data_IF_928396461987
#
_entry.id   IF_928396461987
#
_cell.length_a   1.000
_cell.length_b   1.000
_cell.length_c   1.000
_cell.angle_alpha   90.00
_cell.angle_beta   90.00
_cell.angle_gamma   90.00
#
_symmetry.space_group_name_H-M   'P 1'
#
loop_
_entity.id
_entity.type
_entity.pdbx_description
1 polymer ?
#
# COMPACT_ATOMS: atom_id res chain seq x y z
N UNK A 1 -26.55 -2.94 -7.85
CA UNK A 1 -25.97 -2.24 -7.24
C UNK A 1 -24.46 -1.94 -6.97
N UNK A 2 -24.02 -2.29 -5.96
CA UNK A 2 -22.84 -2.78 -5.16
C UNK A 2 -21.77 -3.65 -6.59
N UNK A 3 -22.67 -4.63 -6.82
CA UNK A 3 -22.24 -5.94 -7.70
C UNK A 3 -21.77 -5.30 -9.06
N UNK A 4 -22.45 -4.50 -9.55
CA UNK A 4 -22.41 -3.70 -10.77
C UNK A 4 -21.41 -2.69 -10.68
N UNK A 5 -21.00 -1.94 -9.88
CA UNK A 5 -20.02 -0.79 -9.39
C UNK A 5 -18.51 -1.61 -9.51
N UNK A 6 -18.72 -3.01 -9.08
CA UNK A 6 -17.26 -3.69 -9.16
C UNK A 6 -16.97 -4.38 -9.84
N UNK A 7 -17.93 -4.64 -10.76
CA UNK A 7 -17.76 -5.47 -12.25
C UNK A 7 -17.59 -4.22 -13.88
N UNK A 8 -18.14 -3.00 -12.86
CA UNK A 8 -17.59 -1.57 -14.06
C UNK A 8 -16.13 -1.42 -13.34
N UNK A 9 -15.71 -1.49 -12.51
CA UNK A 9 -14.34 -1.08 -12.29
C UNK A 9 -13.33 -2.14 -12.81
N UNK A 10 -13.82 -3.34 -12.59
CA UNK A 10 -13.29 -4.64 -13.19
C UNK A 10 -12.79 -4.24 -14.73
N UNK A 11 -13.79 -4.04 -15.40
CA UNK A 11 -13.77 -3.53 -16.76
C UNK A 11 -12.87 -2.71 -17.05
N UNK A 12 -13.02 -1.45 -16.62
CA UNK A 12 -11.96 -0.63 -16.69
C UNK A 12 -10.54 -0.50 -16.96
N UNK A 13 -10.50 -1.81 -16.00
CA UNK A 13 -8.94 -2.32 -15.38
C UNK A 13 -8.36 -2.80 -16.39
N UNK A 14 -9.47 -3.63 -17.09
CA UNK A 14 -9.06 -4.97 -18.56
C UNK A 14 -9.32 -4.62 -19.61
N UNK A 15 -9.51 -3.18 -20.16
CA UNK A 15 -9.49 -2.17 -21.32
C UNK A 15 -8.61 -1.84 -21.65
N UNK A 16 -7.10 -1.10 -21.26
CA UNK A 16 -6.38 -0.74 -21.38
C UNK A 16 -5.18 -1.12 -21.55
N UNK A 17 -5.28 -2.63 -21.76
CA UNK A 17 -4.20 -3.90 -23.09
C UNK A 17 -4.38 -3.31 -24.44
N UNK A 18 -3.67 -2.58 -24.70
CA UNK A 18 -2.88 -2.66 -26.34
C UNK A 18 -3.88 -1.66 -27.40
N UNK A 19 -2.59 -0.61 -27.58
CA UNK A 19 -2.44 0.03 -28.69
C UNK A 19 -1.07 -0.16 -29.09
N UNK A 20 -0.66 -0.44 -30.17
CA UNK A 20 1.52 -0.82 -30.26
C UNK A 20 1.63 0.56 -30.66
N UNK A 21 2.99 0.49 -30.74
CA UNK A 21 4.19 -0.16 -30.95
C UNK A 21 5.65 0.18 -30.86
N UNK A 22 6.39 -1.27 -31.24
CA UNK A 22 7.85 -0.67 -31.28
C UNK A 22 9.35 -0.49 -30.10
N UNK A 23 9.90 -1.53 -29.86
CA UNK A 23 11.30 -1.12 -29.70
C UNK A 23 12.45 -0.31 -28.37
N UNK A 24 12.24 -1.65 -27.58
CA UNK A 24 13.48 -2.02 -26.98
C UNK A 24 13.95 -2.86 -25.95
N UNK A 25 14.82 -3.83 -26.71
CA UNK A 25 15.28 -4.69 -25.63
C UNK A 25 15.88 -4.35 -24.97
N UNK A 26 16.26 -3.97 -22.85
CA UNK A 26 17.03 -4.00 -22.83
C UNK A 26 16.89 -3.10 -21.61
N UNK A 27 16.74 -2.40 -20.70
CA UNK A 27 17.00 -1.76 -19.87
C UNK A 27 16.67 -1.64 -18.10
N UNK A 28 16.52 -3.25 -17.37
CA UNK A 28 17.27 -3.25 -16.53
C UNK A 28 18.76 -2.78 -16.17
N UNK A 29 19.16 -1.57 -16.11
CA UNK A 29 20.25 -0.95 -15.61
C UNK A 29 20.11 -0.67 -14.19
N UNK A 30 21.49 -1.86 -14.01
CA UNK A 30 22.25 -1.76 -12.35
C UNK A 30 22.30 -0.53 -11.92
N UNK A 31 21.28 -0.16 -10.41
CA UNK A 31 20.91 0.88 -9.88
C UNK A 31 22.17 1.98 -10.17
N UNK A 32 21.64 2.85 -10.58
CA UNK A 32 22.45 4.58 -10.63
C UNK A 32 21.81 4.86 -9.32
N UNK A 33 22.86 5.38 -8.08
CA UNK A 33 22.62 5.98 -7.08
C UNK A 33 22.76 7.63 -7.62
N UNK A 34 21.12 7.76 -8.23
CA UNK A 34 20.99 9.43 -8.65
C UNK A 34 19.34 9.85 -8.14
N UNK A 35 19.55 10.41 -7.26
CA UNK A 35 18.87 11.75 -6.53
C UNK A 35 16.84 11.05 -6.87
N UNK A 36 17.21 10.16 -5.81
CA UNK A 36 15.64 9.90 -6.09
C UNK A 36 14.24 10.85 -5.05
N UNK A 37 14.14 11.53 -5.95
CA UNK A 37 12.82 12.00 -5.80
C UNK A 37 11.42 10.51 -5.63
N UNK A 38 11.94 10.48 -4.30
CA UNK A 38 11.34 8.81 -4.64
C UNK A 38 9.53 8.88 -4.36
N UNK A 39 9.17 7.79 -4.96
CA UNK A 39 7.75 8.01 -4.89
C UNK A 39 7.44 7.77 -3.38
N UNK A 40 6.17 8.81 -2.91
CA UNK A 40 6.08 9.20 -1.75
C UNK A 40 4.77 8.41 -1.10
N UNK A 41 4.50 7.71 -0.37
CA UNK A 41 3.58 7.28 0.28
C UNK A 41 2.38 8.20 0.48
N UNK A 42 2.39 9.18 1.26
CA UNK A 42 1.31 9.75 1.99
C UNK A 42 0.90 10.83 0.76
N UNK A 43 1.42 11.79 0.24
CA UNK A 43 0.71 12.21 -1.16
C UNK A 43 0.01 11.66 -2.15
N UNK A 44 -0.37 10.22 -1.80
CA UNK A 44 -1.20 9.40 -2.54
C UNK A 44 -2.79 8.39 -1.51
N UNK A 45 -2.42 8.44 -0.05
CA UNK A 45 -3.49 8.36 0.72
C UNK A 45 -4.46 9.17 0.72
N UNK A 46 -5.96 8.99 1.00
CA UNK A 46 -6.78 9.69 1.13
C UNK A 46 -6.91 10.23 2.97
N UNK A 47 -7.44 11.11 3.13
CA UNK A 47 -7.69 11.56 4.15
C UNK A 47 -8.52 10.42 5.32
N UNK A 48 -9.22 9.43 4.69
CA UNK A 48 -9.58 8.92 5.28
C UNK A 48 -8.77 7.50 5.36
N UNK A 49 -8.00 6.87 4.35
CA UNK A 49 -6.27 6.09 4.59
C UNK A 49 -5.56 7.14 5.67
N UNK A 50 -5.61 8.05 5.84
CA UNK A 50 -5.05 8.54 7.15
C UNK A 50 -5.36 8.05 8.41
N UNK A 51 -6.71 7.97 8.33
CA UNK A 51 -7.46 7.93 9.77
C UNK A 51 -7.50 7.13 10.19
N UNK A 52 -7.37 5.66 8.72
CA UNK A 52 -7.31 4.12 9.53
C UNK A 52 -5.45 3.85 10.00
N UNK A 53 -4.58 4.61 9.36
CA UNK A 53 -3.34 4.47 9.72
C UNK A 53 -3.19 4.80 11.00
N UNK A 54 -3.60 5.73 10.82
CA UNK A 54 -3.75 6.12 12.89
C UNK A 54 -4.45 5.26 13.64
N UNK A 55 -5.50 5.01 13.42
CA UNK A 55 -6.13 3.94 14.73
C UNK A 55 -5.77 2.48 14.11
N UNK A 56 -4.87 2.23 13.08
CA UNK A 56 -3.80 0.78 13.63
C UNK A 56 -2.80 1.40 14.16
N UNK A 57 -1.84 2.51 13.97
CA UNK A 57 -0.56 2.64 14.86
C UNK A 57 -0.70 2.60 16.28
N UNK A 58 -1.84 3.18 16.60
CA UNK A 58 -2.43 3.11 18.16
C UNK A 58 -2.87 1.85 18.39
N UNK A 59 -3.58 1.02 17.89
CA UNK A 59 -3.40 -0.57 17.86
C UNK A 59 -1.99 -0.92 18.48
N UNK A 60 -1.59 -0.94 17.10
CA UNK A 60 -0.39 -2.01 17.71
C UNK A 60 0.58 -1.10 18.74
N UNK A 61 0.18 0.01 19.20
CA UNK A 61 0.89 0.08 20.28
C UNK A 61 0.74 -0.11 21.43
N UNK A 62 -0.83 0.33 21.32
CA UNK A 62 -1.70 -0.27 22.73
C UNK A 62 -1.57 -1.44 23.33
N UNK A 63 -1.91 -2.73 22.09
CA UNK A 63 -1.51 -4.24 22.54
C UNK A 63 -0.23 -4.47 22.06
N UNK A 64 0.98 -4.45 21.25
CA UNK A 64 1.76 -4.87 21.03
C UNK A 64 3.12 -4.08 21.45
N UNK A 65 2.96 -3.15 22.03
CA UNK A 65 4.41 -1.67 22.78
C UNK A 65 4.97 -1.50 21.31
N UNK A 66 4.62 -1.43 20.43
CA UNK A 66 5.24 -1.46 19.10
C UNK A 66 5.00 0.05 18.56
N UNK A 67 5.42 1.18 18.62
CA UNK A 67 5.66 2.65 17.77
C UNK A 67 6.33 2.97 17.06
N UNK A 68 6.00 3.20 15.63
CA UNK A 68 6.52 3.67 14.79
C UNK A 68 6.38 4.92 14.80
N UNK A 69 7.27 5.65 14.33
CA UNK A 69 7.38 6.95 14.51
C UNK A 69 5.88 7.95 13.74
N UNK A 70 5.86 8.54 14.57
CA UNK A 70 4.73 9.40 13.75
C UNK A 70 5.30 10.27 12.00
N UNK A 71 4.88 10.17 11.41
CA UNK A 71 5.51 10.54 10.18
C UNK A 71 5.27 12.02 10.17
N UNK A 72 6.56 12.40 10.61
CA UNK A 72 6.52 14.12 10.92
C UNK A 72 7.81 14.44 10.14
N UNK A 73 8.81 13.48 9.67
CA UNK A 73 9.63 13.68 8.58
C UNK A 73 10.14 13.10 7.27
N UNK A 74 9.72 13.56 5.80
CA UNK A 74 9.31 13.28 5.31
C UNK A 74 9.77 11.96 3.99
N UNK A 75 10.76 11.84 4.60
CA UNK A 75 11.58 10.33 3.92
C UNK A 75 11.66 9.12 4.62
N UNK A 76 11.79 8.95 6.50
CA UNK A 76 11.82 8.57 7.49
C UNK A 76 10.07 8.07 7.30
N UNK A 77 9.13 8.57 7.24
CA UNK A 77 7.44 8.72 7.13
C UNK A 77 7.47 7.42 6.14
N UNK A 78 8.04 7.03 5.14
CA UNK A 78 7.40 5.97 4.31
C UNK A 78 8.16 4.61 4.46
N UNK A 79 9.29 4.50 5.04
CA UNK A 79 9.81 3.54 5.67
C UNK A 79 9.52 3.15 6.83
N UNK A 80 9.01 4.08 7.61
CA UNK A 80 7.83 3.83 8.93
C UNK A 80 6.73 3.05 8.93
N UNK A 81 5.77 3.86 8.10
CA UNK A 81 4.77 3.11 6.96
C UNK A 81 4.84 1.56 6.43
N UNK A 82 5.82 1.34 5.62
CA UNK A 82 6.06 0.43 5.07
C UNK A 82 6.61 -1.21 6.51
N UNK A 83 6.97 -0.41 7.64
CA UNK A 83 7.39 -1.25 8.64
C UNK A 83 5.89 -1.93 9.33
N UNK A 84 5.40 -0.87 9.94
CA UNK A 84 4.20 -0.36 10.57
C UNK A 84 3.05 -1.77 9.54
N UNK A 85 2.83 -1.52 8.26
CA UNK A 85 2.07 -2.23 7.19
C UNK A 85 2.58 -3.68 7.52
N UNK A 86 4.17 -3.88 7.49
CA UNK A 86 4.46 -5.61 7.54
C UNK A 86 4.29 -6.29 8.18
N UNK A 87 4.97 -5.31 9.85
CA UNK A 87 4.31 -5.97 11.20
C UNK A 87 2.81 -6.21 11.49
N UNK A 88 1.97 -5.19 11.24
CA UNK A 88 0.74 -5.40 11.07
C UNK A 88 -0.29 -7.14 10.20
N UNK A 89 0.45 -6.93 9.30
CA UNK A 89 0.30 -7.92 8.41
C UNK A 89 0.18 -9.44 8.55
N UNK A 90 1.43 -9.57 9.85
CA UNK A 90 1.72 -10.90 10.17
C UNK A 90 1.36 -10.84 11.37
N UNK A 91 -0.12 -10.11 12.00
CA UNK A 91 -0.74 -10.36 13.28
C UNK A 91 -2.19 -10.79 12.74
N UNK A 92 -2.70 -11.85 13.57
CA UNK A 92 -4.11 -12.58 13.75
C UNK A 92 -5.26 -11.83 14.63
N UNK A 93 -4.40 -10.86 15.04
CA UNK A 93 -5.73 -9.98 15.86
C UNK A 93 -6.56 -9.27 14.61
N UNK A 94 -8.10 -9.30 15.28
CA UNK A 94 -9.08 -8.87 13.87
C UNK A 94 -9.06 -6.92 13.65
N UNK A 95 -9.09 -6.89 15.03
CA UNK A 95 -8.91 -5.28 14.82
C UNK A 95 -8.15 -4.85 13.89
N UNK A 96 -6.47 -4.99 14.05
CA UNK A 96 -5.61 -4.89 13.51
C UNK A 96 -5.40 -5.27 12.01
N UNK A 97 -6.15 -6.56 11.75
CA UNK A 97 -6.37 -6.71 10.35
C UNK A 97 -7.22 -5.97 9.62
N UNK A 98 -8.36 -5.61 10.60
CA UNK A 98 -9.78 -4.83 10.09
C UNK A 98 -8.96 -2.90 9.80
N UNK A 99 -8.43 -2.51 10.09
CA UNK A 99 -7.96 -1.39 10.20
C UNK A 99 -6.72 -1.26 9.05
N UNK A 100 -6.09 -2.15 8.88
CA UNK A 100 -5.06 -2.57 8.01
C UNK A 100 -5.77 -2.67 6.25
N UNK A 101 -6.42 -3.56 6.40
CA UNK A 101 -7.72 -3.64 5.41
C UNK A 101 -8.11 -2.42 4.90
N UNK A 102 -8.95 -1.51 6.13
CA UNK A 102 -9.27 -0.53 5.58
C UNK A 102 -8.41 0.94 5.03
N UNK A 103 -7.12 0.49 5.55
CA UNK A 103 -6.31 1.78 5.01
C UNK A 103 -5.91 1.20 3.38
N UNK A 104 -5.99 0.08 3.46
CA UNK A 104 -5.13 -0.79 2.06
C UNK A 104 -6.40 -0.16 1.10
N UNK A 105 -7.91 -0.02 1.58
CA UNK A 105 -9.29 0.09 0.31
C UNK A 105 -9.49 1.81 0.18
N UNK A 106 -8.19 2.58 0.63
CA UNK A 106 -8.74 3.52 1.25
C UNK A 106 -7.23 4.50 0.31
N UNK A 107 -6.00 3.84 -0.52
CA UNK A 107 -4.97 4.31 -1.26
C UNK A 107 -5.19 4.05 -2.49
N UNK A 108 -4.50 4.61 -3.46
CA UNK A 108 -4.98 5.22 -4.49
C UNK A 108 -4.36 3.43 -5.37
N UNK A 109 -4.88 3.35 -6.77
CA UNK A 109 -4.16 2.06 -7.03
C UNK A 109 -2.89 1.64 -7.15
N UNK A 110 -1.87 2.75 -7.58
CA UNK A 110 -0.67 3.13 -7.73
C UNK A 110 0.19 2.99 -5.82
N UNK A 111 -0.62 3.21 -5.24
CA UNK A 111 -0.10 2.92 -3.64
C UNK A 111 -0.59 1.04 -3.51
N UNK A 112 -1.68 0.84 -3.67
CA UNK A 112 -1.82 -0.41 -3.48
C UNK A 112 -0.76 -1.58 -4.05
N UNK A 113 -0.40 -1.18 -5.59
CA UNK A 113 0.49 -2.18 -5.72
C UNK A 113 2.05 -1.90 -5.28
N UNK A 114 2.31 -0.70 -4.95
CA UNK A 114 3.51 -0.44 -4.18
C UNK A 114 3.86 -1.41 -2.77
N UNK A 115 2.66 -1.07 -1.75
CA UNK A 115 2.53 -1.76 -1.26
C UNK A 115 2.53 -3.23 -1.37
N UNK A 116 2.08 -3.91 -2.01
CA UNK A 116 1.77 -5.39 -2.28
C UNK A 116 3.52 -5.99 -2.77
N UNK A 117 4.10 -4.98 -3.40
CA UNK A 117 5.53 -5.30 -3.81
C UNK A 117 6.24 -5.02 -2.59
N UNK A 118 6.48 -4.46 -1.96
CA UNK A 118 7.43 -3.48 -0.95
C UNK A 118 6.69 -4.48 0.12
N UNK A 119 5.68 -5.15 0.53
CA UNK A 119 5.34 -5.31 1.95
C UNK A 119 5.00 -7.05 1.90
N UNK A 120 5.00 -7.72 2.76
CA UNK A 120 4.38 -8.84 2.78
C UNK A 120 2.97 -9.23 2.37
N UNK A 121 1.75 -8.02 2.22
CA UNK A 121 0.47 -8.04 1.54
C UNK A 121 0.86 -8.92 0.13
N UNK A 122 1.55 -8.77 -0.45
CA UNK A 122 1.93 -9.32 -1.64
C UNK A 122 1.82 -11.23 -1.70
N UNK A 123 2.38 -11.80 -0.65
CA UNK A 123 2.89 -12.97 -0.38
C UNK A 123 1.64 -13.64 0.50
N UNK A 124 0.63 -12.63 0.94
CA UNK A 124 -0.62 -13.52 1.79
C UNK A 124 -1.72 -13.04 1.73
N UNK A 125 -2.59 -14.43 2.43
CA UNK A 125 -4.13 -14.61 1.68
C UNK A 125 -4.98 -13.37 2.56
N UNK A 126 -4.34 -12.10 2.47
CA UNK A 126 -5.07 -10.77 3.00
C UNK A 126 -6.23 -10.58 2.38
N UNK A 127 -6.67 -11.09 1.08
CA UNK A 127 -7.77 -10.73 0.72
C UNK A 127 -8.63 -12.02 0.12
N UNK A 128 -7.39 -13.25 0.53
CA UNK A 128 -8.10 -14.46 0.47
C UNK A 128 -8.90 -15.05 1.17
N UNK A 129 -10.36 -15.40 1.16
CA UNK A 129 -11.47 -15.51 2.21
C UNK A 129 -11.25 -17.22 2.10
#
# INVERSE_FOLDING_TARGET
MLKELWRKLEAEFLHNDCSGQDSQAGLFGTRPNGNKDGFRILPHITHTGEFHLERLTNLLKARYGKSFGMPSSKSESDQEIRELISFAARIQDQDVQRELLLFYLNCSPVIQEYLRAETVLGEGNFLSR
#
